data_IF_738858298886
#
_entry.id   IF_738858298886
#
_cell.length_a   1.000
_cell.length_b   1.000
_cell.length_c   1.000
_cell.angle_alpha   90.00
_cell.angle_beta   90.00
_cell.angle_gamma   90.00
#
_symmetry.space_group_name_H-M   'P 1'
#
loop_
_entity.id
_entity.type
_entity.pdbx_description
1 polymer ?
#
# COMPACT_ATOMS: atom_id res chain seq x y z
N UNK A 1 54.07 -7.45 20.88
CA UNK A 1 52.91 -7.30 21.20
C UNK A 1 52.38 -6.65 21.76
N UNK A 2 50.94 -6.16 21.12
CA UNK A 2 50.47 -5.59 21.76
C UNK A 2 49.21 -5.76 22.68
N UNK A 3 48.37 -5.43 23.74
CA UNK A 3 48.06 -6.11 24.85
C UNK A 3 46.06 -5.49 24.92
N UNK A 4 45.73 -5.76 24.99
CA UNK A 4 44.43 -5.40 26.08
C UNK A 4 42.80 -4.97 24.94
N UNK A 5 41.76 -5.10 25.65
CA UNK A 5 40.84 -5.83 26.70
C UNK A 5 39.69 -6.58 26.47
N UNK A 6 39.32 -7.54 26.82
CA UNK A 6 37.73 -7.74 27.17
C UNK A 6 36.98 -7.28 27.96
N UNK A 7 35.72 -6.41 27.68
CA UNK A 7 35.29 -5.41 28.04
C UNK A 7 33.43 -6.31 28.14
N UNK A 8 32.87 -7.23 29.14
CA UNK A 8 31.73 -7.72 29.66
C UNK A 8 30.81 -6.46 29.92
N UNK A 9 29.31 -6.28 29.41
CA UNK A 9 28.44 -5.41 29.80
C UNK A 9 27.34 -6.18 29.64
N UNK A 10 26.66 -6.96 31.01
CA UNK A 10 25.73 -7.33 31.25
C UNK A 10 24.24 -6.16 31.22
N UNK A 11 23.06 -7.13 31.71
CA UNK A 11 21.96 -6.26 31.61
C UNK A 11 21.61 -5.29 32.38
N UNK A 12 20.82 -4.60 32.55
CA UNK A 12 19.52 -3.71 32.64
C UNK A 12 18.30 -3.33 31.69
N UNK A 13 17.15 -4.02 32.68
CA UNK A 13 15.77 -3.91 32.02
C UNK A 13 15.53 -2.54 32.69
N UNK A 14 14.97 -1.38 31.32
CA UNK A 14 14.48 -0.63 31.84
C UNK A 14 13.23 -0.24 31.34
N UNK A 15 11.92 -0.54 32.71
CA UNK A 15 10.66 -0.41 32.73
C UNK A 15 10.35 0.81 31.97
N UNK A 16 9.84 1.65 30.70
CA UNK A 16 9.51 2.96 30.44
C UNK A 16 7.82 3.01 30.50
N UNK A 17 7.99 3.38 31.54
CA UNK A 17 6.68 4.07 32.71
C UNK A 17 6.14 5.06 31.67
N UNK A 18 4.92 5.35 31.12
CA UNK A 18 4.35 6.40 30.40
C UNK A 18 4.98 7.82 30.98
N UNK A 19 5.43 8.71 30.04
CA UNK A 19 5.33 9.74 30.25
C UNK A 19 4.66 10.35 29.36
N UNK A 20 3.47 11.31 29.91
CA UNK A 20 2.81 12.23 29.15
C UNK A 20 3.78 13.43 28.94
N UNK A 21 4.16 14.02 27.38
CA UNK A 21 4.71 14.89 26.75
C UNK A 21 3.78 15.93 26.68
N UNK A 22 3.54 16.92 27.57
CA UNK A 22 2.79 18.46 27.69
C UNK A 22 3.89 18.96 26.00
N UNK A 23 3.05 19.45 25.46
CA UNK A 23 3.50 19.85 24.25
C UNK A 23 3.77 21.96 24.60
N UNK A 24 5.10 22.48 23.95
CA UNK A 24 4.86 23.79 24.29
C UNK A 24 4.38 24.24 23.39
N UNK A 25 3.76 25.41 23.34
CA UNK A 25 3.25 25.90 21.97
C UNK A 25 3.96 27.45 21.79
N UNK A 26 5.11 27.33 20.96
CA UNK A 26 5.98 28.64 20.33
C UNK A 26 5.10 28.99 18.49
N UNK A 27 4.67 29.98 18.59
CA UNK A 27 4.28 30.82 17.36
C UNK A 27 5.03 31.65 16.85
N UNK A 28 5.78 30.91 15.44
CA UNK A 28 5.73 32.19 14.70
C UNK A 28 6.45 31.30 13.63
N UNK A 29 5.68 30.67 12.75
CA UNK A 29 5.75 30.95 11.34
C UNK A 29 4.53 30.40 10.45
N UNK A 30 4.05 31.36 9.60
CA UNK A 30 2.59 30.75 9.05
C UNK A 30 2.78 29.37 7.64
N UNK A 31 2.79 28.56 8.63
CA UNK A 31 2.53 27.32 7.79
C UNK A 31 0.97 26.82 8.38
N UNK A 32 -0.19 26.80 7.42
CA UNK A 32 -1.73 26.62 7.82
C UNK A 32 -1.35 25.51 8.07
N UNK A 33 -2.22 24.32 9.39
CA UNK A 33 -1.85 23.39 9.73
C UNK A 33 -2.28 22.27 8.58
N UNK A 34 -1.38 21.62 8.62
CA UNK A 34 -1.45 20.28 8.08
C UNK A 34 -2.74 19.51 9.37
N UNK A 35 -3.94 18.83 8.36
CA UNK A 35 -5.01 18.16 8.61
C UNK A 35 -4.83 17.12 9.48
N UNK A 36 -5.17 17.16 10.86
CA UNK A 36 -4.42 16.80 12.14
C UNK A 36 -4.11 15.31 11.92
N UNK A 37 -2.60 14.89 12.13
CA UNK A 37 -2.33 13.30 11.94
C UNK A 37 -2.85 13.00 13.13
N UNK A 38 -4.16 11.95 13.43
CA UNK A 38 -4.76 11.60 14.63
C UNK A 38 -3.77 10.64 15.31
N UNK A 39 -3.14 11.04 16.13
CA UNK A 39 -2.58 9.78 17.32
C UNK A 39 -3.91 9.09 17.86
N UNK A 40 -4.93 9.30 17.84
CA UNK A 40 -6.06 8.35 18.18
C UNK A 40 -6.40 7.98 17.16
N UNK A 41 -7.36 6.60 17.45
CA UNK A 41 -8.19 6.17 16.31
C UNK A 41 -9.69 6.83 16.30
N UNK A 42 -9.73 7.10 14.72
CA UNK A 42 -10.54 7.76 13.98
C UNK A 42 -11.52 6.93 12.75
N UNK A 43 -12.79 7.32 13.28
CA UNK A 43 -13.87 6.37 12.08
C UNK A 43 -13.32 6.46 11.04
N UNK A 44 -13.25 5.43 10.11
CA UNK A 44 -12.47 5.23 9.33
C UNK A 44 -13.42 4.46 7.88
N UNK A 45 -14.16 5.02 6.39
CA UNK A 45 -14.57 4.46 5.71
C UNK A 45 -13.91 3.90 5.12
N UNK A 46 -14.10 2.46 4.35
CA UNK A 46 -13.55 1.94 3.44
C UNK A 46 -14.57 1.46 2.79
N UNK A 47 -14.59 0.77 1.25
CA UNK A 47 -14.96 0.52 0.08
C UNK A 47 -14.31 -0.31 -0.51
N UNK A 48 -15.05 -1.38 -0.54
CA UNK A 48 -13.88 -2.80 -1.17
C UNK A 48 -14.43 -2.61 -3.06
N UNK A 49 -13.08 -3.13 -3.54
CA UNK A 49 -12.93 -3.32 -4.87
C UNK A 49 -13.34 -5.07 -4.87
N UNK A 50 -13.36 -5.81 -4.14
CA UNK A 50 -13.50 -7.14 -4.53
C UNK A 50 -14.27 -7.91 -3.10
N UNK A 51 -14.99 -9.01 -3.61
CA UNK A 51 -15.78 -10.14 -2.79
C UNK A 51 -14.41 -10.26 -1.26
N UNK A 52 -14.23 -9.87 0.13
CA UNK A 52 -13.27 -9.83 0.99
C UNK A 52 -14.15 -11.06 2.20
N UNK A 53 -13.80 -11.83 2.12
CA UNK A 53 -13.45 -12.89 3.60
C UNK A 53 -13.07 -12.04 4.25
N UNK A 54 -13.49 -12.64 5.88
CA UNK A 54 -12.83 -12.29 7.16
C UNK A 54 -11.53 -12.95 8.01
N UNK A 55 -10.78 -12.74 8.15
CA UNK A 55 -9.66 -13.39 8.98
C UNK A 55 -9.74 -13.31 10.36
N UNK A 56 -9.22 -13.63 11.37
CA UNK A 56 -8.81 -13.89 12.44
C UNK A 56 -6.98 -13.58 12.71
N UNK A 57 -6.60 -12.58 13.78
CA UNK A 57 -5.63 -12.46 13.94
C UNK A 57 -4.25 -12.89 13.49
N UNK A 58 -4.46 -14.17 13.07
CA UNK A 58 -3.40 -15.57 12.69
C UNK A 58 -3.46 -15.67 11.18
N UNK A 59 -4.21 -14.93 10.41
CA UNK A 59 -4.51 -14.92 9.17
C UNK A 59 -5.35 -16.21 8.71
N UNK A 60 -6.21 -17.14 9.77
CA UNK A 60 -6.81 -17.75 9.73
C UNK A 60 -8.50 -16.99 8.70
N UNK A 61 -8.96 -17.79 7.94
CA UNK A 61 -10.17 -17.65 7.36
C UNK A 61 -11.23 -17.63 8.47
N UNK A 62 -12.06 -17.05 8.80
CA UNK A 62 -13.74 -17.24 9.57
C UNK A 62 -14.40 -17.83 8.58
N UNK A 63 -14.97 -18.59 9.98
CA UNK A 63 -16.64 -19.03 9.31
C UNK A 63 -18.23 -18.23 9.23
N UNK A 64 -18.00 -17.63 10.38
CA UNK A 64 -18.83 -16.69 10.82
C UNK A 64 -18.15 -15.28 10.82
N UNK A 65 -18.44 -14.15 11.04
CA UNK A 65 -17.87 -12.46 11.49
C UNK A 65 -19.32 -11.93 11.84
N UNK A 66 -19.49 -11.38 13.45
CA UNK A 66 -21.05 -10.72 13.65
C UNK A 66 -22.01 -12.28 13.18
N UNK A 67 -22.34 -12.74 13.90
CA UNK A 67 -23.43 -14.21 13.92
C UNK A 67 -23.65 -14.27 12.24
N UNK A 68 -23.05 -13.40 11.24
CA UNK A 68 -23.45 -14.01 10.41
C UNK A 68 -22.12 -14.56 9.13
N UNK A 69 -22.41 -15.14 7.64
CA UNK A 69 -21.33 -15.41 7.10
C UNK A 69 -19.72 -14.25 6.90
N UNK A 70 -18.70 -14.78 7.28
CA UNK A 70 -17.77 -14.42 7.11
C UNK A 70 -17.03 -13.76 5.81
N UNK A 71 -18.22 -12.74 5.01
CA UNK A 71 -18.08 -12.82 3.34
C UNK A 71 -18.14 -11.05 3.53
N UNK A 72 -17.47 -10.05 3.34
CA UNK A 72 -18.11 -8.93 3.09
C UNK A 72 -18.08 -8.65 1.39
N UNK A 73 -19.13 -8.28 0.67
CA UNK A 73 -19.30 -8.26 -0.71
C UNK A 73 -18.84 -6.99 -1.45
N UNK A 74 -18.06 -7.06 -2.49
CA UNK A 74 -17.74 -6.01 -2.94
C UNK A 74 -18.55 -4.62 -3.33
N UNK A 75 -17.83 -3.65 -3.34
CA UNK A 75 -18.70 -2.08 -2.88
C UNK A 75 -19.52 -1.86 -1.78
N UNK A 76 -19.37 -2.55 -0.83
CA UNK A 76 -19.97 -2.36 0.50
C UNK A 76 -18.70 -1.24 1.03
N UNK A 77 -19.06 -0.51 1.87
CA UNK A 77 -18.75 0.70 2.83
C UNK A 77 -19.21 -0.50 3.74
N UNK A 78 -17.46 0.11 4.50
CA UNK A 78 -17.67 -0.18 5.93
C UNK A 78 -16.89 0.86 6.70
N UNK A 79 -17.63 0.76 7.86
CA UNK A 79 -17.17 1.66 8.89
C UNK A 79 -15.92 0.93 10.12
N UNK A 80 -15.18 1.48 10.42
CA UNK A 80 -14.08 1.06 11.24
C UNK A 80 -13.78 1.47 12.15
N UNK A 81 -12.65 1.64 13.18
CA UNK A 81 -11.95 2.26 13.91
C UNK A 81 -10.37 1.62 13.32
N UNK A 82 -9.89 2.98 12.91
CA UNK A 82 -8.54 2.84 12.65
C UNK A 82 -7.55 4.34 12.79
N UNK A 83 -6.16 3.64 12.70
CA UNK A 83 -5.56 4.90 12.90
C UNK A 83 -5.10 5.54 11.67
N UNK A 84 -4.58 6.61 11.03
CA UNK A 84 -4.42 7.13 9.75
C UNK A 84 -3.15 8.08 10.47
N UNK A 85 -2.21 8.11 9.62
CA UNK A 85 -1.15 9.23 9.51
C UNK A 85 -0.20 9.71 8.42
N UNK A 86 0.33 10.56 8.49
CA UNK A 86 1.13 11.15 7.58
C UNK A 86 2.48 10.55 7.15
N UNK A 87 2.71 9.95 5.94
CA UNK A 87 3.66 9.40 4.87
C UNK A 87 4.89 10.10 4.27
N UNK A 88 5.80 10.53 4.49
CA UNK A 88 7.22 10.50 3.79
C UNK A 88 7.56 9.86 2.86
N UNK A 89 7.58 8.44 3.03
CA UNK A 89 7.75 7.12 2.60
C UNK A 89 6.24 6.41 2.25
N UNK A 90 6.23 5.92 1.07
CA UNK A 90 5.32 5.07 0.67
C UNK A 90 5.40 3.51 1.20
N UNK A 91 4.12 3.69 1.60
CA UNK A 91 3.82 2.69 2.68
C UNK A 91 3.58 1.48 1.67
N UNK A 92 3.30 0.02 2.11
CA UNK A 92 2.87 -0.71 0.99
C UNK A 92 1.40 -0.68 0.69
N UNK A 93 0.27 -0.09 1.55
CA UNK A 93 -0.66 0.51 1.30
C UNK A 93 -0.85 1.74 1.40
N UNK A 94 -0.97 2.73 1.09
CA UNK A 94 -1.21 4.14 1.29
C UNK A 94 -2.14 5.01 0.35
N UNK A 95 -3.04 6.14 0.38
CA UNK A 95 -3.66 6.92 -0.36
C UNK A 95 -3.17 8.29 -0.12
N UNK A 96 -3.43 9.13 -1.15
CA UNK A 96 -3.51 10.33 -1.27
C UNK A 96 -4.63 11.10 -0.67
N UNK A 97 -4.47 12.39 0.19
CA UNK A 97 -5.16 12.85 0.39
C UNK A 97 -6.07 14.35 -0.33
N UNK A 98 -6.36 15.48 0.11
CA UNK A 98 -7.10 16.45 -1.01
C UNK A 98 -5.58 16.94 -1.63
N UNK A 99 -5.58 17.89 -2.41
CA UNK A 99 -4.59 18.35 -3.25
C UNK A 99 -5.23 20.07 -2.09
N UNK A 100 -3.69 20.55 -1.12
CA UNK A 100 -3.78 21.54 -0.72
C UNK A 100 -2.44 22.30 -0.75
N UNK A 101 -2.31 23.56 -1.45
CA UNK A 101 -1.40 24.85 -1.79
C UNK A 101 -0.51 23.66 -2.51
N UNK A 102 -0.96 22.97 -3.70
CA UNK A 102 -0.22 22.02 -4.39
C UNK A 102 0.93 21.35 -4.11
N UNK A 103 0.45 20.54 -2.96
CA UNK A 103 1.20 19.68 -2.19
C UNK A 103 -0.05 18.73 -1.57
N UNK A 104 0.43 17.50 -2.46
CA UNK A 104 -0.80 16.20 -1.68
C UNK A 104 -0.36 15.33 -1.07
N UNK A 105 -0.28 15.91 0.06
CA UNK A 105 -0.20 14.91 0.79
C UNK A 105 -0.32 13.23 0.74
N UNK A 106 -0.39 12.22 1.14
CA UNK A 106 0.48 10.74 1.42
C UNK A 106 -0.02 10.42 2.70
N UNK A 107 -0.87 9.39 2.58
CA UNK A 107 -1.52 9.18 4.48
C UNK A 107 -1.38 7.63 4.40
N UNK A 108 -1.00 6.38 5.46
CA UNK A 108 -1.50 5.21 5.39
C UNK A 108 -2.60 5.18 6.51
N UNK A 109 -3.34 3.99 6.39
CA UNK A 109 -3.95 3.57 7.16
C UNK A 109 -3.52 2.58 8.10
N UNK A 110 -3.16 2.44 9.29
CA UNK A 110 -2.37 1.15 10.07
C UNK A 110 -3.07 -0.30 9.79
N UNK A 111 -2.28 -0.82 9.26
CA UNK A 111 -2.44 -2.41 9.35
C UNK A 111 -1.64 -3.14 9.65
N UNK A 112 -2.12 -4.39 9.78
CA UNK A 112 -1.01 -5.74 9.96
C UNK A 112 -0.82 -6.70 9.16
N UNK A 113 0.79 -6.63 9.24
CA UNK A 113 1.21 -7.66 8.28
C UNK A 113 0.95 -8.79 8.77
N UNK A 114 0.32 -10.03 8.40
CA UNK A 114 0.70 -11.36 9.07
C UNK A 114 0.69 -12.81 7.79
N UNK A 115 1.51 -13.24 8.01
CA UNK A 115 2.33 -13.67 7.04
C UNK A 115 3.30 -13.27 5.73
N UNK A 116 2.29 -13.25 5.13
CA UNK A 116 3.16 -12.55 3.59
C UNK A 116 1.66 -11.36 2.94
N UNK A 117 0.65 -11.58 3.72
CA UNK A 117 -0.57 -10.64 3.50
C UNK A 117 -0.91 -9.43 4.54
N UNK A 118 -1.25 -8.10 3.85
CA UNK A 118 -1.73 -7.29 5.23
C UNK A 118 -3.03 -6.58 4.93
N UNK A 119 -3.34 -6.53 6.69
CA UNK A 119 -4.63 -6.45 6.75
C UNK A 119 -5.06 -5.87 7.84
N UNK A 120 -6.14 -5.04 7.18
CA UNK A 120 -6.84 -4.25 7.89
C UNK A 120 -8.11 -4.53 8.78
N UNK A 121 -7.70 -4.50 10.40
CA UNK A 121 -8.84 -4.76 11.35
C UNK A 121 -10.05 -3.99 11.37
N UNK A 122 -11.23 -4.79 11.28
CA UNK A 122 -12.37 -4.20 10.92
C UNK A 122 -13.38 -4.42 12.22
N UNK A 123 -12.69 -4.59 13.35
CA UNK A 123 -13.30 -4.60 14.92
C UNK A 123 -13.28 -6.05 14.95
N UNK A 124 -13.96 -6.31 16.18
CA UNK A 124 -14.39 -7.86 16.69
C UNK A 124 -13.52 -9.25 16.13
N UNK A 125 -12.08 -8.73 16.47
CA UNK A 125 -10.87 -9.66 16.40
C UNK A 125 -11.17 -10.09 15.15
N UNK A 126 -11.86 -9.03 13.75
CA UNK A 126 -11.96 -9.38 12.66
C UNK A 126 -10.61 -8.51 11.47
N UNK A 127 -10.36 -9.46 10.37
CA UNK A 127 -9.73 -9.04 10.00
C UNK A 127 -9.87 -8.90 8.41
N UNK A 128 -9.61 -7.86 7.38
CA UNK A 128 -9.71 -7.56 5.64
C UNK A 128 -8.35 -7.58 5.14
N UNK A 129 -8.22 -8.45 4.14
CA UNK A 129 -7.21 -8.08 3.37
C UNK A 129 -6.85 -6.45 2.44
N UNK A 130 -6.13 -5.79 2.80
CA UNK A 130 -5.84 -4.53 2.52
C UNK A 130 -5.89 -4.51 0.63
N UNK A 131 -5.75 -5.45 -0.24
CA UNK A 131 -5.74 -5.58 -1.69
C UNK A 131 -7.03 -5.68 -1.87
N UNK A 132 -8.21 -6.24 -0.95
CA UNK A 132 -9.71 -5.56 -1.59
C UNK A 132 -10.45 -4.81 -1.39
N UNK A 133 -9.25 -3.55 -0.57
CA UNK A 133 -10.03 -2.54 -0.22
C UNK A 133 -9.82 -1.14 -1.45
N UNK A 134 -10.69 -0.64 -2.11
CA UNK A 134 -11.06 0.83 -3.11
C UNK A 134 -10.11 1.79 -2.80
N UNK A 135 -10.67 2.41 -1.40
CA UNK A 135 -11.06 3.39 -1.14
C UNK A 135 -11.14 3.69 0.48
N UNK A 136 -10.29 4.61 0.75
CA UNK A 136 -10.63 5.03 2.57
C UNK A 136 -10.84 6.35 2.70
N UNK A 137 -11.85 6.46 3.19
CA UNK A 137 -12.40 7.75 3.43
C UNK A 137 -12.69 8.91 1.98
N UNK A 138 -13.18 7.84 0.95
CA UNK A 138 -13.18 8.24 -0.39
C UNK A 138 -11.42 8.60 -1.39
N UNK A 139 -10.69 8.47 -0.53
CA UNK A 139 -9.64 8.55 -1.70
C UNK A 139 -9.01 7.15 -1.81
N UNK A 140 -8.61 7.34 -3.22
CA UNK A 140 -8.25 6.17 -4.08
C UNK A 140 -6.95 5.37 -3.16
N UNK A 141 -7.33 4.17 -2.71
CA UNK A 141 -5.91 3.01 -2.04
C UNK A 141 -4.94 3.11 -3.46
N UNK A 142 -3.72 3.11 -3.02
CA UNK A 142 -2.67 2.86 -3.59
C UNK A 142 -1.73 1.37 -3.07
N UNK A 143 -0.79 1.17 -4.17
CA UNK A 143 0.01 0.34 -3.46
C UNK A 143 1.43 0.50 -4.05
N UNK A 144 2.28 -0.31 -3.63
CA UNK A 144 3.96 -0.06 -3.75
C UNK A 144 4.05 -0.86 -4.83
N UNK A 145 3.42 -1.82 -5.00
CA UNK A 145 3.31 -3.65 -6.02
C UNK A 145 2.30 -4.21 -5.96
N UNK A 146 2.10 -4.55 -6.79
CA UNK A 146 0.43 -5.43 -7.26
C UNK A 146 1.14 -6.89 -8.57
N UNK A 147 0.25 -8.01 -7.99
CA UNK A 147 0.48 -8.90 -8.53
C UNK A 147 -0.40 -8.92 -10.10
N UNK A 148 0.09 -9.45 -10.87
CA UNK A 148 -0.89 -9.07 -12.27
C UNK A 148 -0.76 -10.82 -13.00
N UNK A 149 -1.58 -10.46 -13.96
CA UNK A 149 -1.82 -12.25 -14.99
C UNK A 149 -1.56 -11.26 -16.41
N UNK A 150 -1.02 -12.14 -17.04
CA UNK A 150 -0.77 -11.77 -18.38
C UNK A 150 -1.81 -12.60 -19.06
N UNK A 151 -2.64 -11.75 -19.83
CA UNK A 151 -2.94 -12.19 -21.01
C UNK A 151 -3.30 -11.02 -22.39
N UNK A 152 -2.36 -11.65 -23.38
CA UNK A 152 -1.97 -10.92 -24.59
C UNK A 152 -3.36 -10.49 -25.10
N UNK A 153 -3.87 -10.02 -25.83
CA UNK A 153 -4.95 -9.64 -26.82
C UNK A 153 -4.80 -10.19 -28.18
N UNK A 154 -3.78 -9.93 -28.39
CA UNK A 154 -3.38 -10.47 -29.92
C UNK A 154 -2.25 -11.75 -30.26
N UNK A 155 -1.54 -11.61 -29.34
CA UNK A 155 -0.57 -12.75 -29.24
C UNK A 155 -0.60 -14.11 -28.51
N UNK A 156 0.55 -14.69 -28.44
CA UNK A 156 0.32 -15.78 -27.43
C UNK A 156 1.68 -15.90 -26.32
N UNK A 157 1.95 -14.38 -26.50
CA UNK A 157 3.08 -13.52 -25.42
C UNK A 157 2.84 -12.02 -25.07
N UNK A 158 2.73 -11.58 -24.65
CA UNK A 158 2.92 -10.24 -23.93
C UNK A 158 4.55 -9.79 -24.24
N UNK A 159 4.72 -9.14 -25.22
CA UNK A 159 6.37 -8.54 -25.48
C UNK A 159 6.11 -7.22 -24.48
N UNK A 160 7.90 -6.66 -24.09
CA UNK A 160 8.04 -6.13 -23.16
C UNK A 160 9.16 -5.02 -23.30
N UNK A 161 8.90 -4.23 -23.14
CA UNK A 161 9.87 -2.59 -23.53
C UNK A 161 10.51 -2.07 -22.29
N UNK A 162 11.49 -1.18 -22.83
CA UNK A 162 12.80 -0.43 -21.68
C UNK A 162 12.10 0.64 -21.36
N UNK A 163 12.12 1.20 -20.58
CA UNK A 163 12.05 2.62 -19.96
C UNK A 163 11.84 3.97 -21.04
N UNK A 164 12.69 3.96 -22.04
CA UNK A 164 12.68 4.97 -23.16
C UNK A 164 11.37 4.20 -23.96
N UNK A 165 10.84 3.31 -24.19
CA UNK A 165 9.56 2.93 -24.60
C UNK A 165 10.23 2.12 -25.86
N UNK A 166 11.54 1.22 -26.01
CA UNK A 166 11.91 0.98 -26.64
C UNK A 166 11.64 -0.71 -26.83
N UNK A 167 11.45 -1.31 -27.64
CA UNK A 167 10.87 -2.62 -27.50
C UNK A 167 12.34 -4.06 -26.88
N UNK A 168 11.95 -4.85 -25.84
CA UNK A 168 13.41 -5.86 -25.36
C UNK A 168 12.80 -7.33 -26.56
N UNK A 169 13.73 -8.03 -25.93
CA UNK A 169 13.61 -9.38 -26.29
C UNK A 169 13.42 -10.33 -24.94
N UNK A 170 12.72 -10.00 -24.04
CA UNK A 170 11.87 -10.75 -22.85
C UNK A 170 10.56 -10.53 -23.48
N UNK A 171 9.86 -11.32 -23.35
CA UNK A 171 8.50 -12.42 -23.30
C UNK A 171 8.46 -12.67 -22.12
N UNK A 172 6.62 -12.69 -21.97
CA UNK A 172 5.63 -13.26 -21.09
C UNK A 172 5.00 -14.13 -21.88
N UNK A 173 4.38 -15.39 -21.26
CA UNK A 173 3.48 -15.91 -21.71
C UNK A 173 2.15 -15.74 -21.12
N UNK A 174 1.08 -16.20 -21.70
CA UNK A 174 -0.53 -15.69 -21.15
C UNK A 174 -0.28 -17.00 -20.09
N UNK A 175 -1.21 -15.92 -19.01
CA UNK A 175 -1.74 -17.07 -17.42
C UNK A 175 -0.36 -17.36 -16.71
N UNK A 176 0.90 -16.60 -17.04
CA UNK A 176 2.10 -16.09 -16.00
C UNK A 176 1.10 -15.20 -15.14
N UNK A 177 1.66 -15.44 -13.64
CA UNK A 177 1.84 -13.65 -12.50
C UNK A 177 3.18 -13.29 -12.65
N UNK A 178 3.00 -12.02 -12.53
CA UNK A 178 3.99 -11.27 -12.36
C UNK A 178 3.98 -10.09 -11.03
N UNK A 179 4.78 -9.89 -10.44
CA UNK A 179 5.05 -8.61 -9.52
C UNK A 179 5.31 -7.55 -10.29
N UNK A 180 4.68 -6.49 -10.46
CA UNK A 180 4.90 -5.05 -10.80
C UNK A 180 4.67 -4.31 -10.10
N UNK A 181 6.11 -3.09 -10.12
CA UNK A 181 6.45 -2.33 -8.60
C UNK A 181 6.16 -0.75 -9.28
N UNK A 182 5.87 -0.51 -10.95
CA UNK A 182 5.95 0.28 -11.17
C UNK A 182 4.74 1.03 -12.37
N UNK A 183 4.33 2.09 -12.22
CA UNK A 183 3.53 2.29 -13.52
C UNK A 183 3.94 3.88 -14.39
N UNK A 184 3.93 3.89 -15.72
CA UNK A 184 4.08 4.91 -16.45
C UNK A 184 3.51 4.88 -17.88
N UNK A 185 3.44 5.69 -18.68
CA UNK A 185 2.71 5.77 -20.21
C UNK A 185 4.27 6.13 -21.01
N UNK A 186 5.04 4.95 -21.42
CA UNK A 186 6.16 5.08 -21.77
C UNK A 186 6.49 5.59 -23.06
N UNK A 187 6.88 6.25 -23.95
CA UNK A 187 7.04 6.75 -25.23
C UNK A 187 6.88 5.78 -25.92
N UNK A 188 6.12 6.45 -26.76
CA UNK A 188 5.15 5.47 -28.04
C UNK A 188 4.46 4.34 -27.63
N UNK A 189 3.75 4.83 -26.58
CA UNK A 189 2.94 3.89 -25.79
C UNK A 189 1.93 4.95 -25.62
N UNK A 190 0.37 4.44 -26.16
CA UNK A 190 -0.27 4.64 -25.97
C UNK A 190 -1.60 4.30 -24.78
N UNK A 191 -0.86 3.82 -23.61
CA UNK A 191 -1.51 2.90 -22.73
C UNK A 191 -0.60 2.91 -21.55
N UNK A 192 -0.74 2.94 -20.34
CA UNK A 192 -0.34 2.26 -19.08
C UNK A 192 0.59 1.47 -19.29
N UNK A 193 1.88 0.68 -18.66
CA UNK A 193 2.60 0.33 -18.74
C UNK A 193 3.17 0.13 -17.32
N UNK A 194 3.37 -1.82 -17.04
CA UNK A 194 4.02 -1.14 -15.77
C UNK A 194 5.33 -2.25 -15.71
N UNK A 195 6.00 -1.64 -14.43
CA UNK A 195 7.40 -2.78 -14.75
C UNK A 195 7.28 -3.62 -13.36
N UNK A 196 8.08 -4.78 -14.27
CA UNK A 196 7.93 -5.75 -13.22
C UNK A 196 9.11 -5.78 -12.59
N UNK A 197 8.75 -6.25 -11.17
CA UNK A 197 9.77 -6.39 -10.08
C UNK A 197 11.00 -7.03 -10.33
N UNK A 198 12.18 -6.03 -10.24
CA UNK A 198 13.39 -6.97 -9.94
C UNK A 198 14.19 -6.95 -11.11
N UNK A 199 13.24 -5.78 -12.34
CA UNK A 199 13.77 -6.07 -13.89
C UNK A 199 13.86 -5.01 -14.41
N UNK A 200 14.24 -4.46 -15.42
CA UNK A 200 13.98 -3.22 -16.26
C UNK A 200 12.83 -2.98 -17.27
N UNK A 201 12.00 -4.26 -17.12
CA UNK A 201 10.96 -4.56 -18.46
C UNK A 201 9.63 -4.28 -17.93
N UNK A 202 9.14 -3.31 -18.84
CA UNK A 202 7.60 -3.24 -18.82
C UNK A 202 6.69 -4.00 -19.11
N UNK A 203 5.77 -4.35 -19.06
CA UNK A 203 4.47 -4.48 -19.57
C UNK A 203 3.24 -3.79 -19.93
N UNK A 204 2.79 -3.78 -21.12
CA UNK A 204 1.28 -2.96 -21.55
C UNK A 204 0.30 -3.77 -20.84
N UNK A 205 -0.45 -2.54 -20.19
CA UNK A 205 -1.96 -3.12 -19.75
C UNK A 205 -2.85 -3.63 -20.79
N UNK A 206 -2.33 -3.54 -21.72
CA UNK A 206 -3.29 -4.45 -22.89
C UNK A 206 -3.29 -6.03 -22.86
N UNK A 207 -1.87 -5.96 -22.40
CA UNK A 207 -1.54 -7.34 -22.31
C UNK A 207 -1.60 -8.11 -20.67
N UNK A 208 -2.64 -7.50 -19.95
CA UNK A 208 -2.89 -8.04 -18.61
C UNK A 208 -4.07 -7.96 -18.80
N UNK A 209 -4.53 -9.37 -17.77
CA UNK A 209 -6.38 -10.09 -17.89
C UNK A 209 -6.57 -8.77 -16.88
N UNK A 210 -6.35 -7.91 -15.98
CA UNK A 210 -6.79 -7.00 -15.84
C UNK A 210 -5.85 -5.83 -15.01
N UNK A 211 -6.29 -4.71 -14.99
CA UNK A 211 -5.88 -3.55 -14.24
C UNK A 211 -5.35 -3.96 -12.66
N UNK A 212 -3.76 -3.68 -12.30
CA UNK A 212 -3.20 -3.48 -10.94
C UNK A 212 -3.98 -3.28 -10.06
N UNK A 213 -4.54 -4.03 -8.84
CA UNK A 213 -5.70 -3.58 -7.92
C UNK A 213 -4.74 -3.81 -6.20
N UNK A 214 -5.02 -2.86 -5.35
CA UNK A 214 -5.65 -1.52 -5.81
C UNK A 214 -4.28 -0.73 -6.46
N UNK A 215 -5.13 0.52 -6.84
CA UNK A 215 -4.39 1.19 -7.83
C UNK A 215 -3.13 1.46 -7.53
N UNK A 216 -2.18 1.02 -9.04
CA UNK A 216 -0.92 1.25 -8.97
C UNK A 216 -0.54 2.42 -9.34
N UNK A 217 0.67 3.24 -8.74
CA UNK A 217 0.79 4.85 -9.19
C UNK A 217 2.14 4.64 -9.46
N UNK A 218 2.56 5.44 -10.33
CA UNK A 218 3.94 6.33 -10.87
C UNK A 218 5.05 6.08 -8.91
N UNK A 219 6.11 5.42 -9.34
CA UNK A 219 6.95 5.46 -7.74
C UNK A 219 7.75 6.63 -7.82
N UNK A 220 8.06 6.85 -9.32
CA UNK A 220 8.93 8.01 -10.00
C UNK A 220 8.43 9.38 -9.73
N UNK A 221 7.52 9.56 -9.08
CA UNK A 221 7.14 10.94 -9.14
C UNK A 221 6.99 11.46 -7.49
N UNK A 222 7.01 10.29 -6.43
CA UNK A 222 6.79 10.20 -4.92
C UNK A 222 8.15 11.04 -4.20
N UNK A 223 8.91 11.25 -4.49
CA UNK A 223 10.86 11.72 -4.48
C UNK A 223 10.93 13.41 -5.47
N UNK A 224 9.92 13.75 -5.73
CA UNK A 224 10.32 15.23 -6.65
C UNK A 224 9.63 16.24 -5.95
N UNK A 225 9.07 16.22 -4.78
CA UNK A 225 8.67 17.13 -3.56
C UNK A 225 9.50 17.07 -2.42
N UNK A 226 10.57 17.11 -2.65
CA UNK A 226 11.77 17.14 -1.27
C UNK A 226 13.19 18.90 -2.04
#
# INVERSE_FOLDING_TARGET
MKLNKKIIIGATALALGSLSVVAINTNNSNYVSASAASTKETTVKLRLNHNSYVYDKNGKRLKKYKGKKALIKKSQKLTIKGKIEPIQKAKRYYFYGKLENGNRPAYWLTYKKINNDYYYSIGNKGYIKCVNVKTIDGYSLMSTEATVTIKPRIEKVARTWNKLGEQTTKTYKSGQKLIINDTNILPNQNTYSYRVKGTDYWISAQDLKSYPRPSHMVTSRILRYN
#
